data_IF_977865685641
#
_entry.id   IF_977865685641
#
_cell.length_a   1.000
_cell.length_b   1.000
_cell.length_c   1.000
_cell.angle_alpha   90.00
_cell.angle_beta   90.00
_cell.angle_gamma   90.00
#
_symmetry.space_group_name_H-M   'P 1'
#
loop_
_entity.id
_entity.type
_entity.pdbx_description
1 polymer ?
#
# COMPACT_ATOMS: atom_id res chain seq x y z
N UNK A 1 2.97 -10.78 -10.23
CA UNK A 1 3.00 -9.46 -9.45
C UNK A 1 3.76 -9.51 -8.49
N UNK A 2 4.78 -9.01 -7.88
CA UNK A 2 5.29 -8.79 -6.31
C UNK A 2 4.39 -8.21 -5.50
N UNK A 3 4.47 -8.55 -4.52
CA UNK A 3 3.39 -7.59 -3.41
C UNK A 3 4.32 -6.88 -2.47
N UNK A 4 3.63 -5.57 -1.74
CA UNK A 4 4.74 -4.82 -0.91
C UNK A 4 3.55 -3.85 -0.58
N UNK A 5 3.65 -3.67 1.20
CA UNK A 5 3.13 -3.00 2.14
C UNK A 5 4.45 -1.66 1.90
N UNK A 6 3.13 -0.82 2.16
CA UNK A 6 3.61 1.06 2.74
C UNK A 6 3.30 1.58 3.79
N UNK A 7 3.61 2.23 4.62
CA UNK A 7 3.53 3.24 5.62
C UNK A 7 3.24 4.38 5.06
N UNK A 8 2.21 4.88 5.60
CA UNK A 8 1.61 6.38 5.10
C UNK A 8 1.39 7.51 6.53
N UNK A 9 1.87 8.32 6.63
CA UNK A 9 1.75 9.42 7.73
C UNK A 9 1.11 10.84 7.29
N UNK A 10 0.05 11.08 7.27
CA UNK A 10 -0.85 12.66 7.09
C UNK A 10 -1.28 12.62 8.01
N UNK A 11 -1.18 14.26 7.93
CA UNK A 11 -0.92 15.00 8.78
C UNK A 11 -2.71 15.66 8.95
N UNK A 12 -3.19 15.41 10.01
CA UNK A 12 -5.11 15.84 9.84
C UNK A 12 -5.93 15.05 8.62
N UNK A 13 -5.49 13.81 9.19
CA UNK A 13 -6.34 12.78 8.52
C UNK A 13 -7.74 12.50 8.69
N UNK A 14 -8.54 12.62 8.26
CA UNK A 14 -10.26 12.57 8.43
C UNK A 14 -10.73 11.33 7.88
N UNK A 15 -11.63 10.63 8.63
CA UNK A 15 -12.61 9.53 7.69
C UNK A 15 -12.62 9.80 6.08
N UNK A 16 -13.16 10.80 5.89
CA UNK A 16 -13.89 11.48 4.62
C UNK A 16 -12.47 11.59 3.89
N UNK A 17 -11.15 12.07 3.98
CA UNK A 17 -9.95 12.40 3.89
C UNK A 17 -9.55 10.58 3.32
N UNK A 18 -9.49 9.93 4.40
CA UNK A 18 -9.15 8.21 3.45
C UNK A 18 -10.15 7.89 3.03
N UNK A 19 -11.63 8.14 2.85
CA UNK A 19 -12.39 7.11 2.05
C UNK A 19 -11.81 8.01 0.54
N UNK A 20 -11.30 9.15 0.55
CA UNK A 20 -10.80 9.81 -0.61
C UNK A 20 -9.59 9.48 -1.12
N UNK A 21 -9.02 8.88 -0.47
CA UNK A 21 -7.82 8.24 -1.04
C UNK A 21 -7.93 6.79 -0.94
N UNK A 22 -8.59 6.03 -0.63
CA UNK A 22 -9.12 4.80 -0.92
C UNK A 22 -9.94 4.71 -2.52
N UNK A 23 -10.56 5.48 -2.50
CA UNK A 23 -11.02 5.23 -4.07
C UNK A 23 -9.98 5.65 -5.65
N UNK A 24 -9.09 6.92 -4.87
CA UNK A 24 -7.91 6.98 -5.41
C UNK A 24 -7.46 5.86 -5.82
N UNK A 25 -6.68 4.84 -5.02
CA UNK A 25 -6.04 4.01 -5.10
C UNK A 25 -6.77 2.72 -5.73
N UNK A 26 -7.81 2.84 -5.53
CA UNK A 26 -8.82 1.68 -6.37
C UNK A 26 -9.23 2.10 -7.28
N UNK A 27 -9.09 3.47 -8.27
CA UNK A 27 -8.68 3.73 -9.58
C UNK A 27 -7.43 3.43 -9.96
N UNK A 28 -6.28 3.40 -9.68
CA UNK A 28 -4.70 3.12 -10.14
C UNK A 28 -5.26 2.08 -10.89
N UNK A 29 -3.91 1.89 -11.92
CA UNK A 29 -4.07 1.04 -12.90
C UNK A 29 -2.85 0.55 -13.36
N UNK A 30 -2.16 1.37 -13.15
CA UNK A 30 -0.10 0.82 -13.08
C UNK A 30 -0.15 -0.18 -11.57
N UNK A 31 -0.81 0.14 -10.83
CA UNK A 31 -0.25 -0.86 -9.22
C UNK A 31 -1.94 -0.73 -8.85
N UNK A 32 -1.92 -2.25 -7.86
CA UNK A 32 -3.26 -2.53 -7.55
C UNK A 32 -3.26 -2.31 -6.01
N UNK A 33 -4.17 -1.48 -5.29
CA UNK A 33 -4.10 -1.05 -3.89
C UNK A 33 -4.78 -2.62 -3.19
N UNK A 34 -4.69 -3.95 -2.72
CA UNK A 34 -5.12 -4.99 -2.25
C UNK A 34 -6.56 -4.66 -0.84
N UNK A 35 -5.29 -3.93 -0.22
CA UNK A 35 -5.93 -3.55 1.16
C UNK A 35 -5.23 -2.14 1.96
N UNK A 36 -5.80 -1.69 2.46
CA UNK A 36 -6.31 -0.22 3.19
C UNK A 36 -6.75 -0.57 4.57
N UNK A 37 -5.38 -0.03 5.39
CA UNK A 37 -5.92 0.03 7.06
C UNK A 37 -5.74 1.05 7.35
N UNK A 38 -6.60 1.85 7.95
CA UNK A 38 -6.27 3.17 8.53
C UNK A 38 -6.54 3.33 10.36
N UNK A 39 -5.44 4.27 10.98
CA UNK A 39 -5.78 4.76 12.12
C UNK A 39 -5.71 6.32 12.14
N UNK A 40 -6.85 6.77 12.37
CA UNK A 40 -7.27 8.09 12.37
C UNK A 40 -6.82 8.93 13.36
N UNK A 41 -6.35 8.45 14.44
CA UNK A 41 -6.17 9.23 15.22
C UNK A 41 -4.43 8.90 15.03
N UNK A 42 -4.00 8.19 15.17
CA UNK A 42 -2.01 8.70 14.40
C UNK A 42 -2.34 9.21 13.13
N UNK A 43 -2.94 9.13 12.43
CA UNK A 43 -3.22 9.72 11.06
C UNK A 43 -2.16 8.87 10.30
N UNK A 44 -2.38 7.81 10.23
CA UNK A 44 -1.37 6.48 9.58
C UNK A 44 -2.18 5.48 8.50
N UNK A 45 -1.76 5.19 7.64
CA UNK A 45 -2.19 4.45 6.73
C UNK A 45 -1.01 3.05 6.42
N UNK A 46 -1.74 1.94 6.12
CA UNK A 46 -0.86 0.83 5.71
C UNK A 46 -1.77 -0.01 4.54
N UNK A 47 -0.75 0.43 3.34
CA UNK A 47 -1.61 -0.40 2.20
C UNK A 47 -0.68 -1.32 1.63
N UNK A 48 -1.60 -2.37 1.22
CA UNK A 48 -0.61 -3.59 0.74
C UNK A 48 -1.45 -3.71 -1.23
N UNK A 49 0.17 -3.63 -1.52
CA UNK A 49 0.01 -3.16 -3.24
C UNK A 49 0.64 -4.29 -3.60
N UNK A 50 -0.05 -4.60 -4.87
CA UNK A 50 0.63 -5.05 -6.42
C UNK A 50 1.23 -4.90 -7.16
N UNK A 51 2.33 -4.67 -7.73
CA UNK A 51 3.05 -4.30 -8.25
C UNK A 51 3.97 -4.79 -9.66
N UNK A 52 4.31 -4.60 -10.67
CA UNK A 52 5.35 -5.81 -11.81
C UNK A 52 7.15 -5.42 -10.42
N UNK A 53 7.10 -4.32 -10.12
CA UNK A 53 8.60 -4.20 -9.39
C UNK A 53 8.45 -3.27 -8.48
N UNK A 54 9.20 -3.04 -7.50
CA UNK A 54 9.39 -1.67 -6.81
C UNK A 54 9.40 -0.19 -7.61
N UNK A 55 10.05 -0.56 -8.19
CA UNK A 55 10.61 1.27 -9.26
C UNK A 55 9.03 1.60 -9.58
N UNK A 56 8.27 0.51 -10.41
CA UNK A 56 7.04 1.01 -10.62
C UNK A 56 5.88 1.83 -9.09
N UNK A 57 5.87 0.49 -8.23
CA UNK A 57 5.36 1.52 -7.66
C UNK A 57 5.57 2.75 -6.74
N UNK A 58 7.06 2.88 -6.80
CA UNK A 58 7.68 4.36 -6.00
C UNK A 58 7.16 4.98 -7.40
N UNK A 59 7.42 4.66 -8.43
CA UNK A 59 7.28 6.25 -9.33
C UNK A 59 5.80 6.60 -9.37
N UNK A 60 4.38 5.06 -9.48
CA UNK A 60 3.32 5.76 -8.96
C UNK A 60 2.74 6.36 -7.86
N UNK A 61 3.88 6.49 -6.96
CA UNK A 61 3.59 6.90 -5.55
C UNK A 61 3.97 7.98 -5.48
N UNK A 62 5.26 8.76 -5.83
CA UNK A 62 5.71 10.07 -6.71
C UNK A 62 4.47 10.76 -7.34
N UNK A 63 4.47 9.94 -8.53
CA UNK A 63 3.41 10.71 -9.45
C UNK A 63 2.35 11.30 -8.91
N UNK A 64 1.75 10.60 -8.02
CA UNK A 64 0.20 10.87 -7.38
C UNK A 64 0.71 11.46 -6.03
N UNK A 65 1.96 12.08 -5.67
CA UNK A 65 2.24 12.98 -4.63
C UNK A 65 1.46 12.31 -3.37
N UNK A 66 1.57 11.30 -2.97
CA UNK A 66 1.36 10.06 -2.05
C UNK A 66 2.62 9.74 -1.12
N UNK A 67 3.12 10.20 -0.64
CA UNK A 67 4.28 10.22 0.58
C UNK A 67 4.02 9.15 1.14
N UNK A 68 4.94 8.12 1.50
CA UNK A 68 5.40 7.39 2.26
C UNK A 68 6.64 7.48 3.57
N UNK A 69 6.64 6.56 4.25
CA UNK A 69 7.54 6.28 5.28
C UNK A 69 8.65 5.23 5.02
N UNK A 70 7.67 4.11 4.64
CA UNK A 70 8.85 2.83 3.85
C UNK A 70 8.19 1.91 2.56
N UNK A 71 8.81 1.49 2.09
CA UNK A 71 8.32 0.48 1.21
C UNK A 71 9.12 -1.18 1.78
N UNK A 72 7.94 -1.98 1.77
CA UNK A 72 8.46 -3.36 2.20
C UNK A 72 7.77 -4.26 1.24
N UNK A 73 8.83 -4.90 0.40
CA UNK A 73 8.88 -6.30 -0.25
C UNK A 73 8.09 -7.00 0.52
N UNK A 74 6.96 -7.77 0.29
CA UNK A 74 6.75 -9.38 1.05
C UNK A 74 7.08 -10.42 0.54
N UNK A 75 7.61 -10.79 0.78
CA UNK A 75 8.17 -11.96 -0.09
C UNK A 75 7.57 -13.12 0.46
N UNK A 76 7.23 -13.30 2.02
CA UNK A 76 6.68 -14.42 2.30
C UNK A 76 5.17 -13.90 3.48
N UNK A 77 4.53 -14.77 3.69
CA UNK A 77 3.54 -14.58 4.16
C UNK A 77 3.09 -15.94 5.31
N UNK A 78 2.68 -16.01 6.32
CA UNK A 78 2.39 -16.87 7.36
C UNK A 78 0.60 -17.57 6.45
N UNK A 79 0.69 -18.72 6.53
CA UNK A 79 -0.54 -19.36 6.14
C UNK A 79 -0.68 -20.80 6.55
N UNK A 80 -1.60 -20.70 8.32
CA UNK A 80 -1.15 -22.12 9.04
C UNK A 80 -0.51 -22.36 9.78
N UNK A 81 0.39 -21.87 9.94
CA UNK A 81 1.55 -21.63 10.77
C UNK A 81 2.97 -22.05 9.60
N UNK A 82 3.00 -22.04 8.60
CA UNK A 82 4.08 -21.94 7.73
C UNK A 82 4.11 -20.23 6.70
N UNK A 83 5.08 -20.74 6.30
CA UNK A 83 5.97 -19.41 5.43
C UNK A 83 5.13 -20.26 3.70
N UNK A 84 4.73 -19.22 3.31
CA UNK A 84 4.99 -19.15 1.47
C UNK A 84 4.96 -18.22 0.56
N UNK A 85 4.85 -18.08 -0.32
CA UNK A 85 5.38 -17.34 -1.20
C UNK A 85 4.47 -16.15 -1.75
N UNK A 86 4.61 -14.90 -1.31
CA UNK A 86 3.82 -14.11 -1.57
C UNK A 86 3.60 -13.63 -2.82
N UNK A 87 2.45 -13.13 -3.52
CA UNK A 87 2.42 -12.52 -4.88
C UNK A 87 3.58 -13.75 -5.46
N UNK A 88 2.99 -13.60 -6.98
CA UNK A 88 3.36 -14.11 -8.05
C UNK A 88 4.62 -13.73 -8.50
N UNK A 89 5.73 -14.54 -9.09
CA UNK A 89 6.86 -14.55 -9.30
C UNK A 89 6.96 -13.48 -10.76
#
# INVERSE_FOLDING_TARGET
MAKYATLHTLACLTRQGAEELTKRLSAAQEVTARRVQVNLVEGKLLVEFEAADRETLEAWLKKNAFHYDWVLRVELEAEGGRLVAAGSA
#
